data_IF_471084297986
#
_entry.id   IF_471084297986
#
_cell.length_a   1.000
_cell.length_b   1.000
_cell.length_c   1.000
_cell.angle_alpha   90.00
_cell.angle_beta   90.00
_cell.angle_gamma   90.00
#
_symmetry.space_group_name_H-M   'P 1'
#
loop_
_entity.id
_entity.type
_entity.pdbx_description
1 polymer ?
#
# COMPACT_ATOMS: atom_id res chain seq x y z
N UNK A 1 -6.02 -1.75 3.57
CA UNK A 1 -5.13 -2.58 4.05
C UNK A 1 -5.73 -4.16 3.99
N UNK A 2 -5.24 -5.24 3.58
CA UNK A 2 -5.59 -6.75 3.65
C UNK A 2 -4.57 -6.76 4.61
N UNK A 3 -5.07 -7.29 5.60
CA UNK A 3 -4.34 -8.16 7.05
C UNK A 3 -3.75 -9.11 6.83
N UNK A 4 -3.51 -10.04 5.94
CA UNK A 4 -2.50 -10.66 5.37
C UNK A 4 -1.68 -10.13 4.50
N UNK A 5 -1.41 -9.02 4.15
CA UNK A 5 -0.25 -8.84 3.73
C UNK A 5 0.73 -7.95 4.83
N UNK A 6 0.26 -7.49 5.73
CA UNK A 6 0.39 -6.80 7.14
C UNK A 6 2.34 -7.93 7.21
N UNK A 7 1.82 -9.46 7.00
CA UNK A 7 2.90 -10.02 7.89
C UNK A 7 4.17 -10.71 6.64
N UNK A 8 3.69 -10.33 5.51
CA UNK A 8 4.46 -10.59 4.38
C UNK A 8 5.84 -9.43 4.32
N UNK A 9 6.81 -10.47 3.66
CA UNK A 9 8.31 -9.77 3.61
C UNK A 9 8.03 -8.78 1.99
N UNK A 10 8.71 -8.33 2.34
CA UNK A 10 9.06 -6.71 0.84
C UNK A 10 9.72 -7.85 -0.21
N UNK A 11 9.19 -7.93 -1.22
CA UNK A 11 9.91 -8.42 -2.25
C UNK A 11 11.27 -7.34 -2.79
N UNK A 12 12.39 -8.05 -2.89
CA UNK A 12 13.56 -7.34 -3.09
C UNK A 12 14.57 -7.59 -4.05
N UNK A 13 14.66 -6.84 -5.26
CA UNK A 13 15.90 -7.22 -6.03
C UNK A 13 17.30 -7.71 -6.01
N UNK A 14 17.86 -8.59 -5.74
CA UNK A 14 19.20 -9.36 -5.35
C UNK A 14 19.64 -9.45 -6.68
N UNK A 15 21.30 -9.35 -6.25
CA UNK A 15 22.02 -10.39 -7.16
C UNK A 15 22.53 -11.76 -6.79
N UNK A 16 22.30 -12.43 -8.35
CA UNK A 16 22.45 -13.79 -8.04
C UNK A 16 24.20 -14.32 -8.09
N UNK A 17 25.37 -13.67 -7.65
CA UNK A 17 26.44 -13.44 -7.25
C UNK A 17 26.68 -13.98 -6.28
N UNK A 18 25.93 -12.60 -5.42
CA UNK A 18 26.09 -12.34 -3.87
C UNK A 18 25.36 -13.46 -3.21
N UNK A 19 24.23 -13.83 -3.73
CA UNK A 19 23.23 -14.98 -3.06
C UNK A 19 23.49 -16.53 -3.61
N UNK A 20 24.70 -17.10 -3.55
CA UNK A 20 24.89 -18.05 -4.40
C UNK A 20 24.97 -19.62 -3.09
N UNK A 21 24.67 -18.84 -1.82
CA UNK A 21 24.72 -19.83 -0.85
C UNK A 21 23.57 -20.33 -0.09
N UNK A 22 22.65 -18.86 -0.83
CA UNK A 22 21.01 -19.28 -0.39
C UNK A 22 20.13 -19.26 -1.40
N UNK A 23 20.73 -20.42 -2.53
CA UNK A 23 19.53 -20.22 -3.78
C UNK A 23 18.30 -20.74 -3.63
N UNK A 24 17.46 -20.81 -2.31
CA UNK A 24 16.70 -21.68 -1.93
C UNK A 24 15.75 -20.51 -1.66
N UNK A 25 16.46 -19.36 -1.49
CA UNK A 25 16.13 -17.89 -1.03
C UNK A 25 15.21 -17.16 -2.32
N UNK A 26 15.86 -17.51 -3.96
CA UNK A 26 15.40 -16.98 -5.16
C UNK A 26 14.10 -17.21 -5.66
N UNK A 27 13.32 -17.61 -4.73
CA UNK A 27 11.84 -18.66 -4.96
C UNK A 27 11.24 -16.81 -4.50
N UNK A 28 10.09 -16.51 -5.88
CA UNK A 28 9.03 -15.75 -5.67
C UNK A 28 7.82 -15.91 -4.40
N UNK A 29 7.54 -16.45 -3.23
CA UNK A 29 7.07 -16.54 -2.92
C UNK A 29 5.68 -15.85 -2.79
N UNK A 30 5.30 -15.15 -3.51
CA UNK A 30 3.64 -14.52 -3.62
C UNK A 30 2.85 -15.10 -4.89
N UNK A 31 4.00 -15.63 -5.74
CA UNK A 31 4.17 -15.74 -7.04
C UNK A 31 4.33 -17.38 -7.62
N UNK A 32 4.30 -17.80 -6.16
CA UNK A 32 5.14 -19.33 -6.23
C UNK A 32 6.02 -19.96 -7.61
N UNK A 33 6.89 -18.82 -7.87
CA UNK A 33 7.61 -19.18 -8.93
C UNK A 33 9.27 -19.30 -8.34
N UNK A 34 10.16 -20.16 -8.95
CA UNK A 34 11.81 -20.64 -8.60
C UNK A 34 12.22 -19.22 -9.13
N UNK A 35 12.31 -18.74 -9.81
CA UNK A 35 13.02 -17.32 -10.38
C UNK A 35 11.84 -16.62 -10.67
N UNK A 36 12.20 -15.02 -10.85
CA UNK A 36 11.60 -14.02 -10.57
C UNK A 36 12.42 -12.92 -11.34
N UNK A 37 11.99 -11.71 -12.01
CA UNK A 37 12.68 -10.72 -12.36
C UNK A 37 11.92 -9.80 -13.11
N UNK A 38 11.76 -8.46 -13.63
CA UNK A 38 11.49 -7.22 -13.81
C UNK A 38 11.56 -7.34 -15.78
N UNK A 39 10.84 -7.11 -16.39
CA UNK A 39 11.08 -6.68 -17.65
C UNK A 39 10.27 -6.27 -18.98
N UNK A 40 8.79 -6.03 -18.30
CA UNK A 40 8.22 -5.62 -19.40
C UNK A 40 7.72 -3.78 -19.16
N UNK A 41 8.46 -2.94 -18.36
CA UNK A 41 8.64 -2.02 -17.90
C UNK A 41 10.01 -0.94 -18.07
N UNK A 42 10.70 -0.95 -18.83
CA UNK A 42 12.28 -0.61 -18.72
C UNK A 42 11.85 1.18 -18.86
N UNK A 43 10.65 1.54 -19.76
CA UNK A 43 10.87 3.31 -19.61
C UNK A 43 10.73 3.80 -17.75
N UNK A 44 9.87 3.06 -17.22
CA UNK A 44 9.66 3.37 -15.58
C UNK A 44 10.79 3.02 -14.37
N UNK A 45 11.53 1.63 -14.91
CA UNK A 45 11.93 0.96 -13.97
C UNK A 45 13.66 0.84 -14.50
N UNK A 46 14.16 0.46 -13.72
CA UNK A 46 15.70 0.70 -14.03
C UNK A 46 16.30 -0.32 -13.96
N UNK A 47 15.54 -1.45 -13.38
CA UNK A 47 15.90 -3.09 -12.94
C UNK A 47 15.83 -3.61 -14.41
N UNK A 48 14.79 -3.33 -15.21
CA UNK A 48 14.46 -3.57 -16.55
C UNK A 48 15.41 -3.50 -17.59
N UNK A 49 15.75 -1.90 -17.68
CA UNK A 49 16.95 -1.58 -18.49
C UNK A 49 18.44 -2.81 -18.37
N UNK A 50 18.96 -3.28 -17.09
CA UNK A 50 19.90 -3.83 -16.44
C UNK A 50 19.21 -5.40 -17.44
N UNK A 51 17.90 -6.05 -17.65
CA UNK A 51 17.28 -7.39 -17.74
C UNK A 51 18.15 -7.39 -19.37
N UNK A 52 17.12 -6.05 -19.85
CA UNK A 52 17.28 -6.22 -21.41
C UNK A 52 18.72 -5.85 -21.53
N UNK A 53 19.67 -5.06 -21.14
CA UNK A 53 21.40 -5.35 -21.77
C UNK A 53 21.43 -6.82 -21.25
N UNK A 54 21.26 -7.42 -20.30
CA UNK A 54 22.17 -8.51 -19.62
C UNK A 54 21.36 -9.57 -21.07
N UNK A 55 20.35 -9.30 -21.14
CA UNK A 55 19.54 -10.57 -22.76
C UNK A 55 20.25 -10.08 -24.11
N UNK A 56 20.24 -8.68 -24.28
CA UNK A 56 21.23 -8.22 -25.58
C UNK A 56 22.19 -9.34 -25.75
N UNK A 57 23.11 -8.80 -24.11
CA UNK A 57 24.71 -9.32 -24.15
C UNK A 57 24.68 -11.01 -24.09
N UNK A 58 23.84 -11.42 -23.75
CA UNK A 58 24.05 -13.17 -23.94
C UNK A 58 23.53 -13.88 -25.51
N UNK A 59 22.47 -13.11 -26.04
CA UNK A 59 21.97 -13.60 -27.28
C UNK A 59 23.00 -12.63 -28.17
N UNK A 60 23.91 -11.91 -28.46
CA UNK A 60 24.98 -11.50 -29.27
C UNK A 60 26.07 -12.52 -28.75
N UNK A 61 25.98 -12.89 -27.25
CA UNK A 61 27.57 -14.19 -26.99
C UNK A 61 27.44 -15.04 -27.29
N UNK A 62 26.27 -15.16 -27.51
CA UNK A 62 25.94 -16.93 -27.94
C UNK A 62 25.97 -17.33 -29.86
N UNK A 63 25.45 -15.54 -30.43
CA UNK A 63 25.79 -16.23 -31.87
C UNK A 63 27.08 -15.70 -32.54
N UNK A 64 27.99 -15.04 -31.17
CA UNK A 64 29.90 -15.03 -31.45
C UNK A 64 30.31 -16.34 -31.43
N UNK A 65 29.92 -17.09 -30.22
CA UNK A 65 30.26 -18.39 -29.64
C UNK A 65 29.96 -19.29 -30.78
N UNK A 66 29.05 -20.11 -31.15
CA UNK A 66 28.59 -20.77 -32.55
C UNK A 66 29.12 -20.43 -33.29
N UNK A 67 29.51 -18.80 -34.02
CA UNK A 67 30.44 -18.89 -35.00
C UNK A 67 31.84 -19.50 -34.77
N UNK A 68 32.18 -19.05 -33.95
CA UNK A 68 33.85 -19.46 -33.72
C UNK A 68 34.08 -21.01 -33.46
N UNK A 69 32.51 -21.73 -32.99
CA UNK A 69 32.81 -23.17 -33.19
C UNK A 69 32.75 -23.94 -34.15
N UNK A 70 31.84 -23.20 -35.53
CA UNK A 70 32.05 -23.41 -36.81
C UNK A 70 32.94 -23.62 -37.82
N UNK A 71 33.80 -22.33 -36.67
CA UNK A 71 34.71 -22.35 -37.59
C UNK A 71 36.39 -23.51 -37.43
N UNK A 72 35.94 -23.98 -36.51
CA UNK A 72 36.84 -25.00 -35.80
C UNK A 72 36.35 -26.59 -36.17
N UNK A 73 35.20 -26.58 -36.32
CA UNK A 73 34.70 -27.95 -36.75
C UNK A 73 34.67 -27.81 -38.61
N UNK A 74 35.02 -27.05 -39.16
CA UNK A 74 35.27 -27.04 -40.74
C UNK A 74 36.87 -27.56 -40.81
N UNK A 75 37.31 -26.92 -40.16
CA UNK A 75 38.90 -27.71 -40.13
C UNK A 75 39.24 -29.00 -39.76
N UNK A 76 38.60 -29.15 -39.04
CA UNK A 76 38.45 -30.79 -38.36
C UNK A 76 37.37 -32.00 -39.15
N UNK A 77 36.92 -31.77 -39.91
CA UNK A 77 36.59 -32.91 -41.19
C UNK A 77 35.05 -33.27 -40.84
N UNK A 78 34.35 -32.97 -39.42
CA UNK A 78 33.43 -33.90 -38.85
C UNK A 78 32.37 -32.95 -39.34
N UNK A 79 31.25 -33.93 -39.93
CA UNK A 79 29.69 -32.53 -40.80
C UNK A 79 29.28 -33.65 -39.87
N UNK A 80 29.01 -32.45 -38.77
CA UNK A 80 27.77 -33.03 -37.86
C UNK A 80 26.62 -32.82 -38.45
N UNK A 81 25.37 -33.00 -38.84
CA UNK A 81 24.12 -33.20 -39.71
C UNK A 81 23.41 -33.02 -38.25
N UNK A 82 22.84 -31.77 -37.72
CA UNK A 82 21.69 -31.25 -37.43
C UNK A 82 21.61 -30.05 -37.32
N UNK A 83 19.81 -29.75 -38.15
CA UNK A 83 19.28 -28.54 -38.31
C UNK A 83 18.93 -27.66 -37.13
N UNK A 84 19.29 -28.04 -35.49
CA UNK A 84 19.08 -27.33 -34.49
C UNK A 84 20.41 -27.20 -34.22
N UNK A 85 20.32 -25.33 -34.17
CA UNK A 85 21.43 -24.56 -33.90
C UNK A 85 21.01 -24.59 -32.53
N UNK A 86 21.79 -25.84 -31.59
CA UNK A 86 22.29 -26.14 -30.21
C UNK A 86 22.66 -24.97 -29.51
N UNK A 87 21.41 -23.86 -28.92
CA UNK A 87 21.54 -22.84 -27.60
C UNK A 87 22.11 -23.50 -26.97
N UNK A 88 23.01 -22.40 -25.80
CA UNK A 88 24.52 -22.89 -25.22
C UNK A 88 23.84 -22.05 -24.18
N UNK A 89 23.45 -20.84 -24.22
CA UNK A 89 23.77 -19.62 -22.97
C UNK A 89 21.57 -19.31 -23.25
N UNK A 90 21.01 -19.37 -24.38
CA UNK A 90 19.45 -18.78 -24.80
C UNK A 90 18.88 -20.26 -24.89
N UNK A 91 17.81 -20.06 -24.25
CA UNK A 91 16.70 -21.28 -24.60
C UNK A 91 16.37 -22.29 -23.64
N UNK A 92 15.85 -23.56 -23.57
CA UNK A 92 15.82 -24.20 -22.25
C UNK A 92 16.04 -24.82 -21.92
N UNK A 93 16.96 -25.22 -22.07
CA UNK A 93 18.79 -25.83 -22.08
C UNK A 93 19.68 -24.67 -21.79
N UNK A 94 19.87 -24.60 -20.19
CA UNK A 94 21.49 -23.81 -20.52
C UNK A 94 22.92 -24.42 -20.45
N UNK A 95 24.05 -25.00 -20.96
CA UNK A 95 24.77 -25.28 -20.42
C UNK A 95 26.24 -24.82 -20.27
N UNK A 96 25.75 -25.63 -18.85
CA UNK A 96 27.40 -24.64 -18.05
C UNK A 96 28.70 -24.99 -18.43
N UNK A 97 28.93 -26.64 -18.88
CA UNK A 97 30.04 -26.31 -19.33
C UNK A 97 30.43 -25.56 -20.52
N UNK A 98 29.67 -25.25 -21.53
CA UNK A 98 30.31 -23.89 -22.30
C UNK A 98 29.62 -22.50 -22.09
N UNK A 99 29.32 -22.38 -20.91
CA UNK A 99 29.34 -20.89 -20.44
C UNK A 99 30.65 -20.51 -19.32
N UNK A 100 31.30 -22.07 -18.50
CA UNK A 100 32.74 -21.48 -18.26
C UNK A 100 33.45 -22.33 -18.83
N UNK A 101 33.81 -22.60 -20.21
CA UNK A 101 34.38 -22.75 -20.97
C UNK A 101 35.15 -21.27 -21.09
N UNK A 102 36.70 -21.62 -21.61
CA UNK A 102 37.55 -20.63 -21.46
C UNK A 102 37.15 -19.13 -22.55
N UNK A 103 36.39 -19.92 -23.74
CA UNK A 103 35.79 -19.14 -24.78
C UNK A 103 34.56 -18.66 -24.70
N UNK A 104 33.75 -19.78 -23.95
CA UNK A 104 32.32 -18.63 -23.12
C UNK A 104 32.56 -17.26 -22.38
N UNK A 105 33.34 -17.91 -21.56
CA UNK A 105 33.78 -16.85 -20.64
C UNK A 105 33.94 -15.27 -21.14
N UNK A 106 35.37 -15.54 -22.08
CA UNK A 106 35.74 -14.41 -22.89
C UNK A 106 34.00 -13.64 -24.02
N UNK A 107 33.55 -14.67 -25.00
CA UNK A 107 32.61 -13.87 -25.34
C UNK A 107 31.28 -13.31 -24.52
N UNK A 108 31.21 -13.58 -23.46
CA UNK A 108 30.38 -13.20 -22.46
C UNK A 108 30.53 -12.06 -22.02
N UNK A 109 31.83 -12.06 -21.20
CA UNK A 109 32.68 -10.75 -21.04
C UNK A 109 32.87 -9.58 -22.27
N UNK A 110 33.08 -10.00 -23.29
CA UNK A 110 33.39 -9.19 -23.96
C UNK A 110 31.39 -8.40 -24.16
N UNK A 111 30.54 -9.43 -24.77
CA UNK A 111 29.42 -8.80 -25.06
C UNK A 111 28.70 -7.91 -23.49
N UNK A 112 29.03 -8.39 -22.49
CA UNK A 112 28.66 -7.97 -21.30
C UNK A 112 29.19 -6.51 -20.77
N UNK A 113 30.86 -6.24 -21.52
CA UNK A 113 31.22 -4.80 -21.92
C UNK A 113 30.48 -4.10 -22.58
N UNK A 114 30.27 -4.80 -23.77
CA UNK A 114 29.30 -3.74 -25.09
C UNK A 114 28.27 -3.50 -24.53
N UNK A 115 27.66 -3.81 -23.87
CA UNK A 115 25.49 -4.00 -23.74
C UNK A 115 26.01 -3.05 -22.44
N UNK A 116 27.11 -2.84 -21.56
CA UNK A 116 27.19 -1.96 -20.18
C UNK A 116 26.15 -3.02 -19.39
N UNK A 117 26.78 -4.41 -19.48
CA UNK A 117 26.28 -4.59 -17.65
C UNK A 117 27.28 -4.42 -16.57
N UNK A 118 26.61 -4.09 -15.23
CA UNK A 118 27.33 -3.82 -14.43
C UNK A 118 28.07 -5.36 -14.01
N UNK A 119 29.31 -5.40 -13.68
CA UNK A 119 29.94 -6.26 -13.22
C UNK A 119 29.51 -6.86 -11.54
N UNK A 120 29.50 -8.20 -11.51
CA UNK A 120 29.11 -8.93 -10.45
C UNK A 120 29.28 -8.43 -9.03
N UNK A 121 30.03 -7.28 -8.66
CA UNK A 121 30.65 -6.86 -7.64
C UNK A 121 29.86 -5.27 -7.37
N UNK A 122 29.72 -4.40 -8.24
CA UNK A 122 28.51 -3.47 -8.47
C UNK A 122 27.03 -3.61 -8.51
N UNK A 123 27.32 -4.83 -9.03
CA UNK A 123 25.13 -5.41 -8.92
C UNK A 123 24.45 -5.26 -8.18
N UNK A 124 25.11 -5.78 -6.94
CA UNK A 124 24.85 -6.03 -5.78
C UNK A 124 24.19 -4.36 -5.04
N UNK A 125 25.30 -3.38 -5.10
CA UNK A 125 25.06 -2.42 -4.94
C UNK A 125 23.95 -1.55 -5.53
N UNK A 126 23.65 -2.23 -7.23
CA UNK A 126 23.17 -1.12 -7.77
C UNK A 126 21.30 -1.81 -7.59
N UNK A 127 21.36 -3.18 -7.21
CA UNK A 127 20.02 -3.18 -6.76
C UNK A 127 19.91 -3.20 -5.25
N UNK A 128 20.25 -2.84 -4.57
CA UNK A 128 20.65 -2.41 -3.27
C UNK A 128 19.36 -1.08 -3.61
N UNK A 129 20.20 0.00 -4.26
CA UNK A 129 19.42 1.28 -4.87
C UNK A 129 18.82 1.41 -5.18
N UNK A 130 18.05 0.62 -6.30
CA UNK A 130 16.89 0.46 -6.58
C UNK A 130 15.52 -0.02 -5.49
N UNK A 131 16.32 -0.95 -5.03
CA UNK A 131 14.81 -1.07 -3.70
C UNK A 131 14.77 -0.24 -3.21
N UNK A 132 15.71 0.74 -2.27
CA UNK A 132 15.46 1.43 -2.09
C UNK A 132 14.63 2.90 -2.37
N UNK A 133 15.36 3.35 -3.93
CA UNK A 133 14.55 4.08 -4.86
C UNK A 133 12.99 3.23 -4.97
N UNK A 134 13.04 2.27 -5.03
CA UNK A 134 11.70 1.65 -5.16
C UNK A 134 10.56 1.91 -3.83
N UNK A 135 11.27 1.89 -2.68
CA UNK A 135 10.71 2.26 -1.42
C UNK A 135 10.41 3.87 -1.20
N UNK A 136 11.26 4.58 -1.59
CA UNK A 136 11.41 6.06 -1.23
C UNK A 136 10.14 6.51 -2.55
N UNK A 137 9.92 6.13 -3.63
CA UNK A 137 9.01 6.01 -4.42
C UNK A 137 7.74 5.83 -4.07
N UNK A 138 7.05 5.05 -3.38
CA UNK A 138 5.87 4.11 -2.82
C UNK A 138 5.70 5.12 -1.35
N UNK A 139 6.77 5.68 -1.02
CA UNK A 139 6.80 6.35 0.40
C UNK A 139 6.38 7.68 -0.20
N UNK A 140 6.88 8.56 -0.85
CA UNK A 140 6.44 9.38 -1.50
C UNK A 140 5.10 9.61 -2.22
N UNK A 141 4.82 8.98 -2.47
CA UNK A 141 3.06 8.29 -3.48
C UNK A 141 2.00 8.58 -2.44
N UNK A 142 2.54 7.33 -1.19
CA UNK A 142 1.35 7.71 -0.36
C UNK A 142 1.33 8.69 0.59
N UNK A 143 2.54 9.28 0.89
CA UNK A 143 2.47 10.77 1.39
C UNK A 143 1.58 12.07 0.78
N UNK A 144 1.72 11.74 -0.68
CA UNK A 144 1.29 12.29 -1.30
C UNK A 144 -0.14 12.54 -0.97
N UNK A 145 -0.94 10.84 -1.89
CA UNK A 145 -1.85 10.80 -1.46
C UNK A 145 -2.57 11.00 -0.07
N UNK A 146 -2.22 10.65 1.16
CA UNK A 146 -2.68 11.18 2.17
C UNK A 146 -2.53 12.81 2.26
N UNK A 147 -1.82 13.75 1.88
CA UNK A 147 -2.14 15.43 1.85
C UNK A 147 -3.20 15.41 0.73
N UNK A 148 -3.33 14.98 -0.16
CA UNK A 148 -4.74 15.55 -0.91
C UNK A 148 -5.74 14.86 -0.39
N UNK A 149 -5.92 13.73 0.34
CA UNK A 149 -6.94 12.93 1.14
C UNK A 149 -7.24 13.94 2.44
N UNK A 150 -6.46 14.54 3.14
CA UNK A 150 -6.40 15.50 4.20
C UNK A 150 -7.01 16.91 3.81
N UNK A 151 -6.37 17.07 2.65
CA UNK A 151 -7.52 19.12 2.05
C UNK A 151 -8.75 18.68 1.42
N UNK A 152 -8.90 17.40 0.93
CA UNK A 152 -10.06 17.29 1.02
C UNK A 152 -11.09 17.71 2.11
N UNK A 153 -10.82 16.24 2.92
CA UNK A 153 -11.54 16.16 3.97
C UNK A 153 -11.96 17.73 4.67
N UNK A 154 -10.49 18.09 4.72
CA UNK A 154 -10.62 19.93 5.31
C UNK A 154 -11.52 20.88 4.52
N UNK A 155 -11.72 20.37 3.00
CA UNK A 155 -12.59 21.73 2.38
C UNK A 155 -14.38 20.91 2.64
N UNK A 156 -14.47 19.78 3.01
CA UNK A 156 -16.17 18.94 2.94
C UNK A 156 -16.46 19.25 4.27
N UNK A 157 -16.09 20.17 5.14
CA UNK A 157 -16.62 20.28 6.52
C UNK A 157 -16.87 18.74 7.37
N UNK A 158 -17.83 18.09 7.16
CA UNK A 158 -18.03 16.44 7.50
C UNK A 158 -18.06 15.33 6.43
N UNK A 159 -17.20 14.41 6.93
CA UNK A 159 -17.44 13.16 5.90
C UNK A 159 -17.85 11.67 7.16
N UNK A 160 -19.00 11.54 6.56
CA UNK A 160 -19.61 10.40 7.63
C UNK A 160 -19.59 9.21 6.89
N UNK A 161 -19.15 7.96 7.65
CA UNK A 161 -18.78 6.86 6.85
C UNK A 161 -18.77 5.63 8.09
N UNK A 162 -19.31 4.10 7.66
CA UNK A 162 -18.89 3.25 8.59
C UNK A 162 -17.59 2.75 8.06
N UNK A 163 -17.44 2.38 9.49
CA UNK A 163 -16.04 1.62 10.05
C UNK A 163 -16.27 -0.14 10.57
N UNK A 164 -15.08 -0.35 10.27
CA UNK A 164 -15.53 -1.85 10.70
C UNK A 164 -14.01 -1.97 12.00
N UNK A 165 -15.12 -2.63 13.54
CA UNK A 165 -14.03 -2.24 14.17
C UNK A 165 -12.81 -3.72 14.01
N UNK A 166 -11.47 -3.67 14.46
CA UNK A 166 -10.93 -4.56 14.18
C UNK A 166 -10.08 -4.99 15.87
N UNK A 167 -10.57 -3.85 16.73
CA UNK A 167 -9.72 -4.32 18.10
C UNK A 167 -10.16 -3.67 19.14
N UNK A 168 -10.36 -3.98 20.06
CA UNK A 168 -11.04 -3.57 21.58
C UNK A 168 -10.31 -3.80 22.48
N UNK A 169 -10.61 -2.79 23.65
CA UNK A 169 -9.53 -2.32 25.05
C UNK A 169 -10.46 -2.01 25.85
N UNK A 170 -9.79 -1.90 26.45
CA UNK A 170 -10.48 -0.77 27.94
C UNK A 170 -10.46 0.86 27.44
N UNK A 171 -9.30 1.21 26.74
CA UNK A 171 -8.85 2.69 26.58
C UNK A 171 -9.15 2.97 25.12
N UNK A 172 -8.90 2.33 24.22
CA UNK A 172 -9.37 2.32 22.63
C UNK A 172 -10.07 1.93 21.84
N UNK A 173 -10.54 1.48 20.75
CA UNK A 173 -10.60 0.63 19.93
C UNK A 173 -9.98 1.31 18.72
N UNK A 174 -9.47 0.29 17.70
CA UNK A 174 -9.08 0.13 16.58
C UNK A 174 -9.99 -0.38 15.43
N UNK A 175 -10.40 1.02 14.73
CA UNK A 175 -11.05 0.75 13.33
C UNK A 175 -10.71 0.71 11.82
N UNK A 176 -11.01 0.47 11.08
CA UNK A 176 -10.71 0.25 9.45
C UNK A 176 -11.91 1.40 9.04
N UNK A 177 -11.53 1.96 8.49
CA UNK A 177 -12.82 3.32 7.45
C UNK A 177 -12.49 2.15 6.09
N UNK A 178 -13.25 1.36 5.61
CA UNK A 178 -13.25 1.12 4.15
C UNK A 178 -12.92 2.05 3.09
N UNK A 179 -13.82 3.25 2.80
CA UNK A 179 -13.87 4.57 2.05
C UNK A 179 -12.71 4.97 1.79
N UNK A 180 -11.58 5.46 2.68
CA UNK A 180 -10.42 5.47 2.89
C UNK A 180 -9.32 4.43 2.97
N UNK A 181 -9.67 3.11 2.86
CA UNK A 181 -8.76 2.09 2.95
C UNK A 181 -7.51 1.98 4.41
N UNK A 182 -7.77 2.73 5.12
CA UNK A 182 -6.98 3.44 6.48
C UNK A 182 -7.65 2.24 7.77
N UNK A 183 -6.31 2.50 8.55
CA UNK A 183 -6.77 1.78 10.14
C UNK A 183 -6.60 3.40 11.01
N UNK A 184 -7.28 3.23 11.90
CA UNK A 184 -7.22 4.37 13.01
C UNK A 184 -7.53 4.10 14.41
N UNK A 185 -7.12 4.48 15.32
CA UNK A 185 -7.44 4.57 16.72
C UNK A 185 -8.48 5.21 16.87
N UNK A 186 -9.62 5.18 18.05
CA UNK A 186 -10.51 6.36 18.52
C UNK A 186 -10.27 5.89 19.92
N UNK A 187 -9.66 6.75 20.53
CA UNK A 187 -9.53 6.51 22.14
C UNK A 187 -10.35 7.30 23.16
N UNK A 188 -10.87 6.17 23.96
CA UNK A 188 -12.24 7.33 24.48
C UNK A 188 -11.83 6.69 26.50
N UNK A 189 -10.46 6.57 26.61
CA UNK A 189 -10.21 6.80 27.84
C UNK A 189 -10.11 8.10 28.77
N UNK A 190 -10.81 8.29 29.83
CA UNK A 190 -10.30 9.81 30.08
C UNK A 190 -11.49 10.95 29.69
N UNK A 191 -12.28 10.49 28.90
CA UNK A 191 -13.18 11.49 28.19
C UNK A 191 -14.37 11.61 29.33
N UNK A 192 -14.65 13.21 29.99
CA UNK A 192 -15.60 13.78 30.11
C UNK A 192 -16.98 13.41 29.84
N UNK A 193 -17.98 12.67 30.28
CA UNK A 193 -19.14 12.21 29.80
C UNK A 193 -19.63 11.19 29.26
N UNK A 194 -18.50 9.80 28.95
CA UNK A 194 -18.70 8.99 28.33
C UNK A 194 -18.06 8.03 29.84
N UNK A 195 -18.99 7.13 29.49
CA UNK A 195 -19.45 5.59 30.53
C UNK A 195 -18.33 4.52 29.20
N UNK A 196 -17.49 4.19 29.81
CA UNK A 196 -16.56 2.40 29.11
C UNK A 196 -16.55 1.71 29.45
N UNK A 197 -17.55 0.45 29.71
CA UNK A 197 -17.52 -0.90 30.22
C UNK A 197 -16.69 -1.53 29.28
N UNK A 198 -15.29 -2.54 29.59
CA UNK A 198 -15.03 -2.79 28.82
C UNK A 198 -15.33 -4.79 29.73
N UNK A 199 -16.19 -5.57 28.69
CA UNK A 199 -15.84 -7.28 29.21
C UNK A 199 -15.48 -8.14 28.66
N UNK A 200 -14.13 -8.10 29.24
CA UNK A 200 -12.70 -8.82 28.33
C UNK A 200 -13.48 -10.34 28.41
N UNK A 201 -14.04 -10.42 29.11
CA UNK A 201 -14.37 -12.30 28.99
C UNK A 201 -15.31 -12.62 27.52
N UNK A 202 -16.15 -11.85 26.84
CA UNK A 202 -16.92 -11.50 25.81
C UNK A 202 -16.50 -10.67 24.56
N UNK A 203 -15.58 -10.31 25.05
CA UNK A 203 -14.88 -8.80 24.22
C UNK A 203 -15.78 -7.86 23.77
N UNK A 204 -16.52 -7.28 24.46
CA UNK A 204 -17.77 -6.51 24.41
C UNK A 204 -17.73 -5.14 25.12
N UNK A 205 -17.61 -4.40 24.50
CA UNK A 205 -17.37 -2.78 24.87
C UNK A 205 -18.86 -2.03 24.77
N UNK A 206 -18.74 -1.58 25.52
CA UNK A 206 -20.02 -0.80 25.99
C UNK A 206 -19.75 0.54 26.73
N UNK A 207 -20.31 1.65 25.45
CA UNK A 207 -20.32 3.13 25.19
C UNK A 207 -21.79 3.78 25.76
N UNK A 208 -21.65 4.77 26.86
CA UNK A 208 -23.32 5.15 27.60
C UNK A 208 -22.40 6.63 27.78
N UNK A 209 -23.49 7.30 27.85
CA UNK A 209 -23.45 9.09 28.48
C UNK A 209 -23.77 8.93 29.99
N UNK A 210 -22.88 9.42 30.60
CA UNK A 210 -22.57 9.17 31.69
C UNK A 210 -23.29 11.12 32.40
N UNK A 211 -24.17 10.98 33.18
CA UNK A 211 -24.70 12.14 33.29
C UNK A 211 -24.33 12.67 34.67
N UNK A 212 -23.71 11.75 35.85
CA UNK A 212 -24.30 12.07 36.89
C UNK A 212 -23.33 10.89 38.06
N UNK A 213 -22.12 12.22 38.10
CA UNK A 213 -21.68 11.08 39.66
C UNK A 213 -20.89 12.93 40.08
N UNK A 214 -21.31 12.94 41.39
CA UNK A 214 -20.74 13.81 42.52
C UNK A 214 -19.13 13.72 42.32
N UNK A 215 -18.24 14.87 42.48
CA UNK A 215 -16.79 14.91 42.19
C UNK A 215 -16.42 13.98 43.47
N UNK A 216 -16.25 12.77 43.23
CA UNK A 216 -14.84 11.89 44.22
C UNK A 216 -13.91 12.30 43.22
N UNK A 217 -13.04 13.48 43.32
CA UNK A 217 -11.40 13.70 43.44
C UNK A 217 -10.91 12.98 44.23
N UNK A 218 -10.20 11.70 44.30
CA UNK A 218 -8.88 11.29 44.63
C UNK A 218 -8.10 11.02 43.84
N UNK A 219 -7.69 12.35 43.22
CA UNK A 219 -6.17 12.01 42.66
C UNK A 219 -5.62 13.56 42.53
N UNK A 220 -4.51 13.46 41.59
CA UNK A 220 -4.01 14.62 41.14
C UNK A 220 -4.91 14.95 39.92
N UNK A 221 -5.36 16.28 39.81
CA UNK A 221 -6.39 16.44 38.12
C UNK A 221 -5.39 15.76 36.97
N UNK A 222 -5.61 14.86 36.76
CA UNK A 222 -5.38 14.31 34.93
C UNK A 222 -6.45 14.85 34.18
N UNK A 223 -5.97 15.79 33.26
CA UNK A 223 -6.65 16.47 32.31
C UNK A 223 -7.22 15.58 31.33
N UNK A 224 -8.85 15.38 32.41
CA UNK A 224 -10.11 14.91 30.97
C UNK A 224 -9.67 15.10 30.05
N UNK A 225 -10.56 14.61 28.97
CA UNK A 225 -10.46 15.45 27.15
C UNK A 225 -12.06 15.34 26.79
N UNK A 226 -12.58 16.20 26.42
CA UNK A 226 -13.40 16.97 25.84
C UNK A 226 -14.16 15.70 25.15
N UNK A 227 -15.74 15.74 25.71
CA UNK A 227 -16.32 14.68 25.07
C UNK A 227 -16.35 15.10 22.99
N UNK A 228 -16.02 15.95 22.78
CA UNK A 228 -16.11 16.44 21.18
C UNK A 228 -14.94 15.82 20.73
N UNK A 229 -13.69 15.64 21.11
CA UNK A 229 -12.39 14.93 20.65
C UNK A 229 -12.84 14.05 20.16
N UNK A 230 -13.54 12.62 20.32
CA UNK A 230 -13.66 11.71 20.21
C UNK A 230 -15.85 11.27 19.75
N UNK A 231 -16.37 11.97 19.85
CA UNK A 231 -17.66 12.16 19.37
C UNK A 231 -18.13 13.53 18.65
N UNK A 232 -18.56 13.13 17.59
CA UNK A 232 -19.45 14.52 17.02
C UNK A 232 -21.35 14.02 17.70
N UNK A 233 -21.25 14.53 18.08
CA UNK A 233 -23.08 14.22 18.83
C UNK A 233 -24.14 15.43 17.33
N UNK A 234 -25.10 14.96 17.10
CA UNK A 234 -25.77 15.55 16.42
C UNK A 234 -27.18 15.39 16.73
N UNK A 235 -28.15 16.86 16.81
CA UNK A 235 -29.28 16.55 17.60
C UNK A 235 -30.46 15.99 15.93
N UNK A 236 -31.27 14.93 16.82
CA UNK A 236 -32.14 13.93 15.53
C UNK A 236 -33.24 15.19 15.00
N UNK A 237 -33.28 16.44 14.86
CA UNK A 237 -33.99 17.26 14.26
C UNK A 237 -32.96 18.16 13.16
N UNK A 238 -32.05 18.21 13.51
CA UNK A 238 -30.71 18.43 12.30
C UNK A 238 -30.45 17.37 11.26
N UNK A 239 -30.32 16.47 11.71
CA UNK A 239 -30.83 15.37 10.45
C UNK A 239 -32.00 15.17 9.40
N UNK A 240 -32.82 15.81 9.75
CA UNK A 240 -33.68 15.74 9.03
C UNK A 240 -34.40 16.99 7.81
N UNK A 241 -33.79 18.03 8.47
CA UNK A 241 -33.59 19.19 7.85
C UNK A 241 -32.81 19.52 6.33
N UNK A 242 -31.35 18.36 6.19
CA UNK A 242 -31.11 18.10 5.15
C UNK A 242 -31.48 18.23 4.10
N UNK A 243 -32.74 17.29 3.96
CA UNK A 243 -33.32 16.74 2.99
C UNK A 243 -34.26 17.17 2.28
N UNK A 244 -34.44 18.18 2.58
CA UNK A 244 -35.14 19.16 1.81
C UNK A 244 -34.76 20.65 0.60
N UNK A 245 -33.74 20.96 1.75
CA UNK A 245 -32.72 22.07 0.67
C UNK A 245 -32.32 21.88 -0.98
N UNK A 246 -32.83 20.89 -1.77
CA UNK A 246 -32.91 20.91 -2.94
C UNK A 246 -34.07 21.12 -4.29
N UNK A 247 -34.96 21.84 -3.83
CA UNK A 247 -36.15 22.46 -4.49
C UNK A 247 -36.41 24.30 -4.70
N UNK A 248 -35.49 24.92 -5.68
CA UNK A 248 -35.96 26.06 -6.13
C UNK A 248 -34.84 26.74 -7.02
N UNK A 249 -35.00 27.06 -8.45
CA UNK A 249 -34.10 28.51 -9.35
C UNK A 249 -33.70 28.42 -10.25
N UNK A 250 -34.14 27.95 -11.69
CA UNK A 250 -33.72 27.96 -12.30
C UNK A 250 -32.40 29.78 -12.69
N UNK A 251 -31.57 29.80 -13.24
CA UNK A 251 -31.21 31.05 -14.17
C UNK A 251 -29.90 30.51 -15.07
N UNK A 252 -29.97 30.79 -16.70
CA UNK A 252 -28.98 30.12 -17.31
C UNK A 252 -27.65 31.75 -17.35
N UNK A 253 -26.77 30.80 -17.20
CA UNK A 253 -25.35 31.57 -18.53
C UNK A 253 -24.27 31.02 -18.38
N UNK A 254 -23.62 30.65 -19.67
CA UNK A 254 -22.23 30.28 -19.81
C UNK A 254 -21.33 30.02 -18.89
N UNK A 255 -20.42 29.37 -19.50
CA UNK A 255 -19.21 29.16 -19.30
C UNK A 255 -18.24 27.58 -19.63
N UNK A 256 -17.51 27.86 -20.34
CA UNK A 256 -16.41 26.07 -20.63
C UNK A 256 -15.76 26.05 -19.62
N UNK A 257 -15.90 25.23 -19.09
CA UNK A 257 -14.80 24.90 -18.32
C UNK A 257 -14.72 22.59 -17.94
N UNK A 258 -13.65 21.91 -18.57
CA UNK A 258 -13.05 20.13 -18.40
C UNK A 258 -13.94 19.66 -17.65
N UNK A 259 -14.49 18.69 -18.70
CA UNK A 259 -14.80 17.67 -17.68
C UNK A 259 -13.66 16.96 -16.92
N UNK A 260 -13.24 17.36 -16.01
CA UNK A 260 -12.83 16.49 -14.82
C UNK A 260 -13.77 15.17 -14.74
N UNK A 261 -13.61 13.82 -14.89
CA UNK A 261 -14.14 12.18 -14.60
C UNK A 261 -14.76 12.13 -13.11
N UNK A 262 -15.24 12.95 -12.68
CA UNK A 262 -16.21 12.68 -11.36
C UNK A 262 -16.73 11.51 -11.06
N UNK A 263 -16.15 10.60 -10.07
CA UNK A 263 -16.61 9.36 -9.58
C UNK A 263 -18.02 9.66 -9.72
N UNK A 264 -18.74 8.22 -10.88
CA UNK A 264 -19.88 7.99 -10.31
C UNK A 264 -20.67 8.54 -9.41
N UNK A 265 -21.90 9.26 -9.81
CA UNK A 265 -22.81 10.04 -8.86
C UNK A 265 -23.59 9.53 -8.46
N UNK A 266 -23.10 8.12 -7.86
CA UNK A 266 -23.62 7.16 -6.99
C UNK A 266 -23.43 6.48 -5.85
N UNK A 267 -22.27 7.72 -5.66
CA UNK A 267 -21.56 7.29 -4.06
C UNK A 267 -22.20 8.68 -3.13
N UNK A 268 -23.17 9.40 -3.22
CA UNK A 268 -23.31 10.25 -2.31
C UNK A 268 -24.78 10.12 -1.49
N UNK A 269 -25.32 8.88 -1.61
CA UNK A 269 -26.70 8.44 -1.07
C UNK A 269 -26.71 7.40 -0.12
N UNK A 270 -25.75 7.90 0.57
CA UNK A 270 -25.43 7.09 1.89
C UNK A 270 -24.68 7.71 3.28
N UNK A 271 -25.05 8.60 3.60
CA UNK A 271 -24.62 8.96 4.81
C UNK A 271 -25.14 8.06 5.85
N UNK A 272 -24.05 7.60 6.79
CA UNK A 272 -24.59 6.52 7.88
C UNK A 272 -25.05 7.14 8.72
N UNK A 273 -26.51 6.67 8.89
CA UNK A 273 -27.14 7.03 10.40
C UNK A 273 -26.29 7.09 11.99
N UNK A 274 -26.45 7.66 12.65
CA UNK A 274 -25.87 8.40 13.74
C UNK A 274 -26.54 7.35 14.75
N UNK A 275 -25.32 6.89 15.74
CA UNK A 275 -25.91 5.87 16.56
C UNK A 275 -26.30 6.19 17.98
N UNK A 276 -26.98 5.60 18.60
CA UNK A 276 -27.31 6.16 19.93
C UNK A 276 -26.62 5.53 20.99
N UNK A 277 -26.48 5.92 22.18
CA UNK A 277 -26.00 5.73 23.62
C UNK A 277 -27.42 5.06 24.23
N UNK A 278 -27.36 3.96 25.10
CA UNK A 278 -26.02 2.98 25.17
C UNK A 278 -25.42 2.12 23.96
N UNK A 279 -24.12 2.39 23.50
CA UNK A 279 -23.68 1.58 21.73
C UNK A 279 -22.93 0.42 22.60
N UNK A 280 -23.37 -0.56 22.23
CA UNK A 280 -23.08 -1.90 22.42
C UNK A 280 -21.67 -2.13 21.56
N UNK A 281 -20.50 -2.23 21.32
CA UNK A 281 -19.35 -3.26 20.41
C UNK A 281 -18.82 -4.34 20.22
N UNK A 282 -18.99 -5.09 19.29
CA UNK A 282 -18.58 -6.28 19.19
C UNK A 282 -17.26 -6.27 18.26
N UNK A 283 -16.21 -7.00 18.21
CA UNK A 283 -15.32 -7.41 17.47
C UNK A 283 -16.12 -7.39 16.17
N UNK A 284 -15.32 -6.51 15.20
CA UNK A 284 -16.04 -6.80 13.67
C UNK A 284 -17.49 -6.27 13.26
N UNK A 285 -17.76 -5.76 15.01
CA UNK A 285 -19.27 -4.37 14.45
C UNK A 285 -18.86 -3.64 13.45
N UNK A 286 -19.35 -3.14 12.74
CA UNK A 286 -19.96 -1.74 12.18
C UNK A 286 -20.71 -0.74 12.50
N UNK A 287 -19.34 0.37 12.66
CA UNK A 287 -19.97 1.55 13.61
C UNK A 287 -20.02 2.84 13.15
N UNK A 288 -20.55 4.11 12.30
CA UNK A 288 -20.78 5.35 12.07
C UNK A 288 -19.58 5.59 12.74
N UNK A 289 -18.86 6.48 11.79
CA UNK A 289 -18.26 7.56 12.02
C UNK A 289 -17.92 8.54 11.22
N UNK A 290 -17.29 9.42 11.59
CA UNK A 290 -16.92 11.14 11.09
C UNK A 290 -15.56 11.18 10.64
N UNK A 291 -14.63 11.84 9.74
CA UNK A 291 -13.53 11.68 9.34
C UNK A 291 -13.36 13.39 9.09
N UNK A 292 -12.34 13.56 9.90
CA UNK A 292 -12.10 14.95 10.06
C UNK A 292 -10.45 15.08 10.07
N UNK A 293 -10.21 16.43 9.60
CA UNK A 293 -8.71 16.71 9.03
C UNK A 293 -7.96 17.53 10.38
N UNK A 294 -7.13 16.90 10.64
CA UNK A 294 -6.26 17.39 12.08
C UNK A 294 -4.77 17.85 11.37
N UNK A 295 -4.02 18.85 12.34
CA UNK A 295 -3.16 19.02 12.23
C UNK A 295 -2.71 19.86 11.05
N UNK A 296 -1.95 20.38 10.66
CA UNK A 296 -1.19 21.49 9.43
C UNK A 296 0.27 22.58 9.79
N UNK A 297 -0.68 23.84 10.03
CA UNK A 297 0.38 25.02 10.44
C UNK A 297 0.91 24.99 11.09
N UNK A 298 1.13 24.22 12.12
CA UNK A 298 2.25 23.86 13.11
C UNK A 298 2.80 22.30 13.15
N UNK A 299 1.38 21.49 12.84
CA UNK A 299 1.88 20.41 13.08
C UNK A 299 1.72 18.91 11.76
N UNK A 300 2.41 17.82 12.11
CA UNK A 300 2.08 17.01 10.83
C UNK A 300 0.67 16.59 10.31
N UNK A 301 0.33 16.63 8.94
CA UNK A 301 -1.22 16.50 8.68
C UNK A 301 -1.40 15.04 8.93
N UNK A 302 -3.16 14.65 9.32
CA UNK A 302 -3.42 13.71 9.68
C UNK A 302 -4.82 13.60 9.40
N UNK A 303 -5.50 12.34 9.99
CA UNK A 303 -7.08 12.23 9.26
C UNK A 303 -7.62 11.78 10.71
N UNK A 304 -8.13 12.16 11.33
CA UNK A 304 -8.97 11.87 12.68
C UNK A 304 -10.02 11.48 12.22
N UNK A 305 -11.01 10.15 12.94
CA UNK A 305 -11.87 9.36 13.39
C UNK A 305 -12.63 9.78 14.57
N UNK A 306 -13.64 10.24 14.86
CA UNK A 306 -14.78 10.18 15.61
C UNK A 306 -16.15 9.44 15.61
N UNK A 307 -16.62 8.88 16.76
CA UNK A 307 -17.71 8.14 16.55
C UNK A 307 -18.90 9.38 15.98
N UNK A 308 -19.93 8.96 15.15
CA UNK A 308 -21.02 9.48 14.74
C UNK A 308 -22.18 9.36 15.65
N UNK A 309 -22.60 10.40 16.69
CA UNK A 309 -23.84 9.86 17.39
C UNK A 309 -24.45 10.88 17.55
N UNK A 310 -26.23 10.67 17.69
CA UNK A 310 -26.95 11.08 18.07
C UNK A 310 -27.66 11.41 19.47
N UNK A 311 -27.82 12.65 20.12
CA UNK A 311 -28.80 12.55 21.19
C UNK A 311 -29.19 13.52 21.19
N UNK A 312 -31.06 13.03 22.04
CA UNK A 312 -31.73 14.16 22.15
C UNK A 312 -31.95 15.25 23.07
N UNK A 313 -30.55 15.10 23.80
CA UNK A 313 -30.46 15.93 24.86
C UNK A 313 -29.30 16.81 24.31
N UNK A 314 -29.48 18.02 24.04
CA UNK A 314 -28.49 18.65 24.08
C UNK A 314 -28.33 19.49 25.53
#
# INVERSE_FOLDING_TARGET
MFYASKHMQSAEYFCTGDMISRKDDWAHYVLSVPLYTHFTSSLRRYPDIIVHRTLNAVIEAEQVYLKQKKSSTVRNGVKATSYEMERCFTGLQFSKDAAESEEGRKVLSAAAKKFKVPSSENLGEVAAYCNERKWAGHRAEEAGQKLYMWALIKNKEIVVCNARVLGLGPRFMSVYVPKLAMERRIYYDEVEGLSVEWLEATGTLVLDAWRNKPTQRRGPQEKCRALEEVVMLVNPSESILSEEDEESGVTEASGCTAKSVLLSDDAVKAQAAPAVLPLVIHYLSDIPVVLHATGGEDSAVDIGVRLYMSSYFK
#
